data_IF_846961538927
#
_entry.id   IF_846961538927
#
_cell.length_a   1.000
_cell.length_b   1.000
_cell.length_c   1.000
_cell.angle_alpha   90.00
_cell.angle_beta   90.00
_cell.angle_gamma   90.00
#
_symmetry.space_group_name_H-M   'P 1'
#
loop_
_entity.id
_entity.type
_entity.pdbx_description
1 polymer ?
#
# COMPACT_ATOMS: atom_id res chain seq x y z
N UNK A 1 22.52 30.51 -22.38
CA UNK A 1 21.28 31.35 -22.45
C UNK A 1 20.24 30.59 -22.21
N UNK A 2 19.81 30.98 -20.51
CA UNK A 2 18.60 30.63 -19.96
C UNK A 2 17.35 31.64 -20.24
N UNK A 3 16.35 30.06 -20.36
CA UNK A 3 14.53 30.83 -20.58
C UNK A 3 13.81 29.63 -20.32
N UNK A 4 13.27 28.82 -19.50
CA UNK A 4 12.30 29.97 -18.22
C UNK A 4 11.13 29.96 -18.81
N UNK A 5 10.70 29.01 -18.53
CA UNK A 5 8.65 28.91 -18.32
C UNK A 5 8.43 27.36 -18.30
N UNK A 6 8.39 27.02 -16.46
CA UNK A 6 7.24 26.06 -16.03
C UNK A 6 6.05 26.81 -16.62
N UNK A 7 5.51 26.94 -17.31
CA UNK A 7 3.85 27.16 -16.64
C UNK A 7 3.33 25.64 -16.58
N UNK A 8 2.92 25.43 -15.13
CA UNK A 8 2.45 24.23 -14.68
C UNK A 8 1.00 25.03 -14.73
N UNK A 9 0.87 24.33 -15.40
CA UNK A 9 -0.89 24.34 -15.58
C UNK A 9 -1.51 23.78 -14.02
N UNK A 10 -2.38 24.62 -13.62
CA UNK A 10 -2.98 24.44 -12.05
C UNK A 10 -4.20 23.19 -12.41
N UNK A 11 -3.71 21.68 -12.45
CA UNK A 11 -4.36 20.90 -12.95
C UNK A 11 -4.02 19.40 -12.96
N UNK A 12 -3.11 19.20 -13.26
CA UNK A 12 -2.32 18.18 -13.63
C UNK A 12 -1.83 16.60 -12.61
N UNK A 13 -2.77 16.50 -11.47
CA UNK A 13 -2.73 15.85 -10.94
C UNK A 13 -4.05 14.79 -11.06
N UNK A 14 -4.68 14.45 -11.98
CA UNK A 14 -5.89 13.72 -12.04
C UNK A 14 -5.28 12.63 -12.74
N UNK A 15 -4.20 12.06 -12.87
CA UNK A 15 -4.06 10.42 -14.07
C UNK A 15 -2.54 10.20 -13.79
N UNK A 16 -2.16 9.57 -12.61
CA UNK A 16 -0.94 9.25 -12.82
C UNK A 16 -0.30 8.18 -13.59
N UNK A 17 0.36 8.99 -14.37
CA UNK A 17 1.02 8.01 -15.93
C UNK A 17 2.32 7.36 -15.84
N UNK A 18 1.48 6.37 -15.02
CA UNK A 18 2.46 5.06 -14.51
C UNK A 18 1.66 3.61 -15.25
N UNK A 19 2.01 3.55 -16.42
CA UNK A 19 0.98 2.21 -16.86
C UNK A 19 2.04 0.93 -16.93
N UNK A 20 2.68 1.09 -16.30
CA UNK A 20 3.98 -0.09 -16.30
C UNK A 20 3.39 -0.01 -14.88
N UNK A 21 2.84 0.01 -13.80
CA UNK A 21 2.13 -0.14 -12.42
C UNK A 21 1.15 -1.08 -12.41
N UNK A 22 0.33 -0.69 -12.97
CA UNK A 22 -1.03 -1.36 -13.73
C UNK A 22 -0.72 -2.50 -14.25
N UNK A 23 0.10 -2.45 -15.21
CA UNK A 23 0.70 -3.95 -15.62
C UNK A 23 1.58 -4.59 -14.69
N UNK A 24 1.85 -4.43 -13.70
CA UNK A 24 2.82 -4.60 -12.52
C UNK A 24 1.82 -5.25 -11.57
N UNK A 25 0.60 -4.85 -11.76
CA UNK A 25 -0.89 -5.36 -10.95
C UNK A 25 -0.98 -4.48 -9.46
N UNK A 26 -0.19 -3.18 -9.55
CA UNK A 26 -1.33 -1.88 -9.09
C UNK A 26 -2.15 -1.17 -9.11
N UNK A 27 -2.78 -1.14 -8.17
CA UNK A 27 -4.67 -0.57 -8.39
C UNK A 27 -4.27 1.05 -7.78
N UNK A 28 -4.42 2.22 -7.77
CA UNK A 28 -4.47 3.47 -7.61
C UNK A 28 -5.74 3.79 -6.65
N UNK A 29 -5.26 3.19 -5.18
CA UNK A 29 -6.35 3.80 -4.33
C UNK A 29 -5.48 5.38 -3.17
N UNK A 30 -6.54 5.85 -2.97
CA UNK A 30 -6.58 7.42 -1.61
C UNK A 30 -5.15 7.98 -1.88
N UNK A 31 -4.53 8.07 -3.38
CA UNK A 31 -3.40 8.89 -3.94
C UNK A 31 -2.27 8.03 -3.91
N UNK A 32 -2.56 6.45 -3.70
CA UNK A 32 -1.14 5.59 -3.25
C UNK A 32 -1.36 4.32 -4.31
N UNK A 33 -0.17 4.04 -5.41
CA UNK A 33 -0.58 2.48 -5.67
C UNK A 33 -0.21 1.72 -5.15
N UNK A 34 -1.29 0.86 -4.85
CA UNK A 34 -1.70 -0.24 -3.92
C UNK A 34 -1.28 -1.61 -4.65
N UNK A 35 -0.62 -2.51 -4.08
CA UNK A 35 -0.46 -3.92 -4.80
C UNK A 35 -0.37 -4.86 -4.00
N UNK A 36 -1.44 -5.98 -3.83
CA UNK A 36 -1.28 -7.21 -2.81
C UNK A 36 0.15 -7.97 -3.29
N UNK A 37 0.60 -8.19 -1.66
CA UNK A 37 1.93 -8.63 -1.98
C UNK A 37 1.68 -10.22 -1.88
N UNK A 38 1.16 -10.71 -0.52
CA UNK A 38 1.12 -12.01 -0.06
C UNK A 38 -0.13 -12.30 1.39
N UNK A 39 -0.31 -13.00 1.44
CA UNK A 39 -1.26 -13.70 2.53
C UNK A 39 -0.75 -15.17 3.40
N UNK A 40 -1.02 -14.73 4.96
CA UNK A 40 -0.41 -15.85 5.63
C UNK A 40 -1.07 -16.11 6.47
N UNK A 41 -1.62 -17.44 6.75
CA UNK A 41 -2.63 -18.09 7.83
C UNK A 41 -1.62 -18.17 9.07
N UNK A 42 -1.95 -18.01 10.04
CA UNK A 42 -1.12 -18.35 11.50
C UNK A 42 -2.11 -18.40 12.81
N UNK A 43 -1.43 -19.30 13.44
CA UNK A 43 -2.11 -19.63 14.53
C UNK A 43 -1.27 -19.22 16.20
N UNK A 44 -1.75 -18.46 16.91
CA UNK A 44 -1.17 -17.02 17.68
C UNK A 44 -0.73 -18.06 18.29
N UNK A 45 0.57 -17.93 18.89
CA UNK A 45 0.96 -18.75 20.33
C UNK A 45 1.02 -17.74 21.17
N UNK A 46 1.02 -16.55 21.59
CA UNK A 46 1.47 -15.78 22.89
C UNK A 46 0.56 -14.35 22.12
N UNK A 47 -0.29 -13.59 22.97
CA UNK A 47 -1.47 -12.27 23.02
C UNK A 47 -0.30 -11.59 22.22
N UNK A 48 -0.97 -11.13 21.02
CA UNK A 48 -0.77 -9.41 20.67
C UNK A 48 -0.43 -8.54 21.29
N UNK A 49 0.83 -7.56 21.28
CA UNK A 49 0.93 -6.41 21.52
C UNK A 49 -0.37 -5.28 21.78
N UNK A 50 -0.88 -5.34 20.77
CA UNK A 50 -2.35 -4.65 20.97
C UNK A 50 -3.38 -5.27 21.45
N UNK A 51 -3.41 -6.31 21.80
CA UNK A 51 -4.16 -7.23 22.77
C UNK A 51 -5.41 -7.40 21.99
N UNK A 52 -5.64 -6.96 20.06
CA UNK A 52 -6.37 -7.80 19.86
C UNK A 52 -6.22 -9.11 19.30
N UNK A 53 -5.62 -10.43 18.93
CA UNK A 53 -5.26 -11.04 18.80
C UNK A 53 -5.10 -12.08 20.26
N UNK A 54 -5.67 -12.94 20.71
CA UNK A 54 -4.97 -14.06 21.82
C UNK A 54 -4.26 -14.92 21.25
N UNK A 55 -3.74 -16.11 22.38
CA UNK A 55 -2.77 -17.11 22.19
C UNK A 55 -4.47 -17.95 21.46
N UNK A 56 -3.99 -18.86 20.78
CA UNK A 56 -4.93 -19.93 20.09
C UNK A 56 -5.76 -19.35 19.22
N UNK A 57 -5.79 -18.23 18.98
CA UNK A 57 -6.86 -17.50 17.76
C UNK A 57 -6.03 -18.14 16.44
N UNK A 58 -6.34 -18.26 15.36
CA UNK A 58 -6.25 -18.52 14.21
C UNK A 58 -6.38 -16.92 13.17
N UNK A 59 -5.34 -16.27 12.84
CA UNK A 59 -5.59 -14.97 12.13
C UNK A 59 -4.60 -15.03 10.75
N UNK A 60 -5.32 -14.23 9.51
CA UNK A 60 -4.36 -13.91 8.32
C UNK A 60 -3.72 -12.39 8.63
N UNK A 61 -2.63 -12.94 8.22
CA UNK A 61 -1.34 -11.80 7.85
C UNK A 61 -1.73 -11.27 6.59
N UNK A 62 -2.45 -10.00 5.65
CA UNK A 62 -2.19 -9.56 4.79
C UNK A 62 -0.85 -8.60 4.58
N UNK A 63 -0.38 -8.81 3.43
CA UNK A 63 0.95 -7.37 3.36
C UNK A 63 0.12 -7.16 2.14
N UNK A 64 0.17 -6.05 1.80
CA UNK A 64 0.53 -4.87 0.34
C UNK A 64 1.44 -3.68 0.54
N UNK A 65 2.18 -3.45 -0.72
CA UNK A 65 2.91 -2.84 -1.12
C UNK A 65 2.20 -1.36 -1.56
N UNK A 66 2.50 -0.52 -0.89
CA UNK A 66 2.23 0.81 -1.42
C UNK A 66 3.24 2.08 -2.01
N UNK A 67 3.13 2.77 -3.17
CA UNK A 67 3.87 3.80 -3.55
C UNK A 67 3.32 4.58 -3.76
N UNK A 68 3.62 6.08 -2.75
CA UNK A 68 3.51 7.28 -2.91
C UNK A 68 3.96 8.45 -4.38
N UNK A 69 3.91 8.81 -5.15
CA UNK A 69 4.19 9.19 -6.15
C UNK A 69 4.73 10.61 -5.80
N UNK A 70 3.75 11.34 -4.88
CA UNK A 70 4.06 13.16 -4.28
C UNK A 70 5.11 13.03 -3.49
N UNK A 71 5.30 11.78 -2.31
CA UNK A 71 6.32 11.97 -1.84
C UNK A 71 7.49 10.89 -2.33
N UNK A 72 7.69 10.14 -3.33
CA UNK A 72 8.29 9.52 -3.62
C UNK A 72 8.86 7.91 -2.92
N UNK A 73 7.90 7.59 -2.07
CA UNK A 73 8.24 6.68 -1.07
C UNK A 73 7.46 5.22 -1.44
N UNK A 74 7.94 4.45 -0.75
CA UNK A 74 7.10 3.37 -1.16
C UNK A 74 7.50 2.52 0.48
N UNK A 75 6.46 1.61 0.43
CA UNK A 75 6.51 0.82 2.29
C UNK A 75 5.56 -0.34 2.06
N UNK A 76 5.78 -1.29 3.21
CA UNK A 76 4.75 -2.42 3.49
C UNK A 76 3.82 -1.84 4.15
N UNK A 77 2.41 -2.42 3.98
CA UNK A 77 1.46 -2.10 5.56
C UNK A 77 0.92 -3.42 5.64
N UNK A 78 0.58 -4.00 6.91
CA UNK A 78 0.41 -5.35 7.38
C UNK A 78 -1.06 -5.03 7.39
N UNK A 79 -2.12 -5.83 7.50
CA UNK A 79 -3.64 -5.94 7.71
C UNK A 79 -3.58 -7.63 8.39
N UNK A 80 -4.07 -7.85 9.48
CA UNK A 80 -4.40 -8.75 10.33
C UNK A 80 -6.01 -8.78 10.38
N UNK A 81 -6.85 -9.97 10.46
CA UNK A 81 -8.18 -10.22 10.25
C UNK A 81 -8.27 -11.76 11.06
N UNK A 82 -8.88 -12.01 12.03
CA UNK A 82 -9.09 -12.86 12.52
C UNK A 82 -10.24 -13.73 12.29
N UNK A 83 -9.06 -15.10 11.84
CA UNK A 83 -10.58 -16.17 11.21
C UNK A 83 -11.79 -16.78 11.99
N UNK A 84 -12.30 -16.11 12.01
CA UNK A 84 -13.56 -16.95 12.33
C UNK A 84 -14.32 -18.26 12.14
#
# INVERSE_FOLDING_TARGET
MSEGGCDCDEGAIAESSRPWLQESGYEWEDGNWVRFVCSSTHTCRRNHVDGKIKVGQVYTKTTYRYICDEEGTSWLQHGKRIKR
#
